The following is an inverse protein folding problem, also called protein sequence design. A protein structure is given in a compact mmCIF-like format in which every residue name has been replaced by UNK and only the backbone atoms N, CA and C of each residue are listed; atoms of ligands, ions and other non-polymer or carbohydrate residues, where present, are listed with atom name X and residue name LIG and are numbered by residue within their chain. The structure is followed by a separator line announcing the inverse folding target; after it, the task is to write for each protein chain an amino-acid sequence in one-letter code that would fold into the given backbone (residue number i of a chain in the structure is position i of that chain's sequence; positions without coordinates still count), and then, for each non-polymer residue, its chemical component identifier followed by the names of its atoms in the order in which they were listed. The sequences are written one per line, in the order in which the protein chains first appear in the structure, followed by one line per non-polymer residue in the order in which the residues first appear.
data_IF_773488935469
#
_entry.id   IF_773488935469
#
_cell.length_a   1.000
_cell.length_b   1.000
_cell.length_c   1.000
_cell.angle_alpha   90.00
_cell.angle_beta   90.00
_cell.angle_gamma   90.00
#
_symmetry.space_group_name_H-M   'P 1'
#
loop_
_entity.id
_entity.type
_entity.pdbx_description
1 polymer ?
#
# COMPACT_ATOMS: atom_id res chain seq x y z
N UNK A 1 2.04 -3.48 16.71
CA UNK A 1 2.29 -4.65 16.43
C UNK A 1 2.35 -4.99 14.67
N UNK A 2 2.76 -5.24 14.04
CA UNK A 2 2.66 -5.05 12.89
C UNK A 2 1.37 -6.14 12.66
N UNK A 3 0.54 -6.06 11.57
CA UNK A 3 -0.74 -6.91 11.61
C UNK A 3 -0.45 -7.32 10.28
N UNK A 4 0.14 -8.59 9.77
CA UNK A 4 0.38 -8.70 8.21
C UNK A 4 -0.80 -8.47 7.20
N UNK A 5 -2.31 -9.03 7.80
CA UNK A 5 -3.37 -9.03 7.40
C UNK A 5 -3.95 -7.78 6.51
N UNK A 6 -4.15 -6.64 7.81
CA UNK A 6 -4.44 -5.60 7.16
C UNK A 6 -2.92 -4.59 6.12
N UNK A 7 -1.67 -5.06 6.15
CA UNK A 7 -1.05 -4.63 5.21
C UNK A 7 -1.32 -5.17 3.89
N UNK A 8 -1.36 -6.94 3.47
CA UNK A 8 -2.51 -7.55 2.59
C UNK A 8 -3.75 -6.97 1.90
N UNK A 9 -4.51 -6.31 2.90
CA UNK A 9 -5.68 -5.95 2.53
C UNK A 9 -5.57 -4.34 1.80
N UNK A 10 -4.45 -3.37 2.78
CA UNK A 10 -4.24 -2.05 2.18
C UNK A 10 -3.34 -2.49 0.46
N UNK A 11 -2.32 -3.22 0.76
CA UNK A 11 -1.86 -3.67 -0.82
C UNK A 11 -2.85 -3.90 -1.55
N UNK A 12 -3.96 -5.41 -1.79
CA UNK A 12 -5.01 -5.49 -2.59
C UNK A 12 -5.89 -4.51 -2.74
N UNK A 13 -6.20 -3.28 -2.46
CA UNK A 13 -6.98 -2.08 -2.46
C UNK A 13 -6.27 -1.28 -3.74
N UNK A 14 -4.76 -0.92 -2.83
CA UNK A 14 -3.93 0.10 -4.15
C UNK A 14 -4.03 -0.77 -5.40
N UNK A 15 -3.44 -1.75 -5.58
CA UNK A 15 -3.37 -2.58 -6.57
C UNK A 15 -5.09 -2.47 -7.58
N UNK A 16 -6.35 -2.72 -6.87
CA UNK A 16 -7.55 -1.96 -7.60
C UNK A 16 -7.59 -0.80 -7.81
N UNK A 17 -6.95 0.39 -7.11
CA UNK A 17 -7.25 1.78 -7.57
C UNK A 17 -7.88 2.00 -6.34
N UNK A 18 -8.02 1.54 -5.30
CA UNK A 18 -9.15 1.65 -4.46
C UNK A 18 -8.33 2.07 -3.11
N UNK A 19 -8.95 3.57 -2.63
CA UNK A 19 -8.29 3.96 -1.58
C UNK A 19 -8.23 3.11 -0.09
N UNK A 20 -7.15 2.68 0.50
CA UNK A 20 -6.96 1.41 1.65
C UNK A 20 -8.10 2.10 2.62
N UNK A 21 -8.40 3.36 2.74
CA UNK A 21 -8.77 4.56 3.96
C UNK A 21 -10.24 3.82 3.72
N UNK A 22 -10.80 3.38 2.84
CA UNK A 22 -12.18 2.52 2.91
C UNK A 22 -12.04 1.39 3.53
N UNK A 23 -11.10 0.79 4.08
CA UNK A 23 -11.34 -0.64 4.62
C UNK A 23 -11.75 -0.07 6.33
N UNK A 24 -11.69 1.34 6.74
CA UNK A 24 -12.20 1.82 8.03
C UNK A 24 -13.35 1.33 8.17
N UNK A 25 -14.35 2.22 6.78
CA UNK A 25 -16.06 1.81 6.94
C UNK A 25 -16.28 0.23 7.00
N UNK A 26 -15.49 -0.42 5.82
CA UNK A 26 -15.77 -1.77 5.72
C UNK A 26 -15.83 -2.82 7.23
N UNK A 27 -14.75 -2.78 7.41
CA UNK A 27 -14.29 -3.65 8.31
C UNK A 27 -13.78 -3.14 9.79
N UNK A 28 -14.35 -2.35 10.27
CA UNK A 28 -13.62 -1.28 10.90
C UNK A 28 -12.69 -1.45 11.88
N UNK A 29 -11.89 -0.75 10.72
CA UNK A 29 -10.14 -0.61 11.05
C UNK A 29 -10.31 0.63 11.58
N UNK A 30 -9.51 1.11 12.54
CA UNK A 30 -8.62 2.38 12.91
C UNK A 30 -7.98 3.07 11.80
N UNK A 31 -8.44 4.39 11.15
CA UNK A 31 -7.31 4.84 9.88
C UNK A 31 -6.11 5.15 10.47
N UNK A 32 -5.83 5.44 11.84
CA UNK A 32 -4.32 5.53 12.23
C UNK A 32 -3.58 3.91 11.91
N UNK A 33 -4.77 2.93 11.84
CA UNK A 33 -3.63 1.79 12.26
C UNK A 33 -3.59 1.36 10.59
N UNK A 34 -4.34 2.05 9.52
CA UNK A 34 -4.18 1.84 8.48
C UNK A 34 -3.16 2.62 7.51
N UNK A 35 -3.01 4.04 8.38
CA UNK A 35 -1.91 4.85 7.65
C UNK A 35 -0.43 4.17 8.23
N UNK A 36 -0.13 3.42 9.71
CA UNK A 36 1.02 2.86 10.01
C UNK A 36 1.72 1.17 9.06
N UNK A 37 0.17 1.31 8.76
CA UNK A 37 0.68 -0.34 7.52
C UNK A 37 0.72 -0.05 6.14
N UNK A 38 0.20 1.24 5.78
CA UNK A 38 0.54 2.42 4.69
C UNK A 38 2.29 2.71 4.41
N UNK A 39 2.53 3.51 5.71
CA UNK A 39 3.79 3.86 5.81
C UNK A 39 4.92 2.53 6.26
N UNK A 40 4.95 1.89 6.67
CA UNK A 40 5.43 0.32 6.76
C UNK A 40 5.95 0.09 5.08
N UNK A 41 4.35 -0.18 4.33
CA UNK A 41 4.26 -0.80 2.88
C UNK A 41 5.22 0.43 1.89
N UNK A 42 5.48 1.60 2.41
CA UNK A 42 5.82 2.52 1.49
C UNK A 42 7.96 2.09 1.94
N UNK A 43 7.81 2.16 3.28
CA UNK A 43 9.30 1.69 3.89
C UNK A 43 9.90 0.87 3.07
N UNK A 44 9.15 -0.36 2.46
CA UNK A 44 9.63 -1.71 1.82
C UNK A 44 9.32 -1.21 0.74
N UNK A 45 9.26 -0.67 0.09
CA UNK A 45 9.28 -0.11 -1.21
C UNK A 45 7.89 -1.18 -2.07
N UNK A 46 7.25 -1.21 -1.00
CA UNK A 46 5.43 -2.37 -2.09
C UNK A 46 4.89 -1.24 -2.31
N UNK A 47 4.78 0.11 -2.08
CA UNK A 47 3.92 0.69 -2.32
C UNK A 47 4.33 1.96 -2.66
N UNK A 48 4.35 2.86 -3.27
CA UNK A 48 4.31 4.32 -3.54
C UNK A 48 3.48 5.35 -3.09
N UNK A 49 3.90 6.32 -2.21
CA UNK A 49 2.93 8.00 -2.48
C UNK A 49 2.93 8.76 -3.09
N UNK A 50 2.23 9.36 -3.87
CA UNK A 50 2.34 10.26 -4.59
C UNK A 50 1.30 11.16 -4.23
N UNK A 51 1.44 12.47 -4.03
CA UNK A 51 0.48 13.56 -3.10
C UNK A 51 0.06 12.85 -2.13
N UNK A 52 -1.35 12.74 -2.03
CA UNK A 52 -2.53 11.95 -1.52
C UNK A 52 -2.81 10.53 -2.20
N UNK A 53 -2.55 9.90 -2.90
CA UNK A 53 -3.04 8.84 -3.64
C UNK A 53 -1.36 7.63 -2.82
N UNK A 54 -1.53 6.05 -3.43
CA UNK A 54 -0.83 5.34 -2.98
C UNK A 54 -0.87 4.45 -4.66
N UNK A 55 -0.10 3.96 -5.11
CA UNK A 55 0.46 3.17 -6.11
C UNK A 55 1.08 2.12 -5.63
N UNK A 56 0.44 0.95 -6.14
CA UNK A 56 1.10 -0.01 -5.83
C UNK A 56 2.88 -0.69 -6.90
N UNK A 57 3.54 -0.73 -6.71
CA UNK A 57 4.94 -0.87 -7.14
C UNK A 57 5.16 -2.50 -7.28
N UNK A 58 5.18 -2.95 -8.95
CA UNK A 58 4.78 -4.23 -9.46
C UNK A 58 6.51 -4.85 -8.99
N UNK A 59 6.37 -6.28 -8.47
CA UNK A 59 8.04 -6.75 -8.45
C UNK A 59 7.71 -6.74 -9.12
N UNK A 60 8.90 -6.38 -10.45
CA UNK A 60 9.18 -6.42 -11.63
C UNK A 60 9.39 -5.27 -12.68
N UNK A 61 9.01 -4.11 -12.28
CA UNK A 61 9.32 -2.62 -12.84
C UNK A 61 10.65 -2.25 -12.55
N UNK A 62 11.08 -2.41 -11.20
CA UNK A 62 12.52 -2.53 -11.06
C UNK A 62 13.71 -2.69 -12.17
N UNK A 63 13.27 -3.62 -13.01
CA UNK A 63 14.02 -4.14 -13.97
C UNK A 63 13.59 -3.84 -15.76
N UNK A 64 13.68 -2.66 -15.46
CA UNK A 64 14.31 -2.05 -16.77
C UNK A 64 15.49 -0.87 -17.07
N UNK A 65 16.60 -0.34 -16.35
CA UNK A 65 17.69 0.18 -16.67
C UNK A 65 18.81 -0.52 -16.76
N UNK A 66 18.71 -1.32 -17.34
CA UNK A 66 20.24 -1.99 -17.87
C UNK A 66 20.58 -1.38 -19.38
N UNK A 67 21.12 -0.80 -19.97
CA UNK A 67 21.08 0.10 -20.77
C UNK A 67 21.22 -1.48 -22.31
N UNK A 68 19.97 -0.39 -23.26
CA UNK A 68 20.40 -0.73 -25.28
C UNK A 68 21.45 0.42 -25.29
#
# INVERSE_FOLDING_TARGET
MKNPWLMCLCVLYIQKGLDPHTLSERFGVDDAQIAQQLDLLVEFQVVSKISDEYQYICPGEFSIQIGV
#
